data_IF_445552016749
#
_entry.id   IF_445552016749
#
_cell.length_a   1.000
_cell.length_b   1.000
_cell.length_c   1.000
_cell.angle_alpha   90.00
_cell.angle_beta   90.00
_cell.angle_gamma   90.00
#
_symmetry.space_group_name_H-M   'P 1'
#
loop_
_entity.id
_entity.type
_entity.pdbx_description
1 polymer ?
#
# COMPACT_ATOMS: atom_id res chain seq x y z
N UNK A 1 -4.51 -25.23 48.13
CA UNK A 1 -4.94 -23.43 48.01
C UNK A 1 -6.00 -23.83 46.75
N UNK A 2 -6.79 -23.68 47.20
CA UNK A 2 -8.37 -24.17 46.55
C UNK A 2 -8.69 -22.50 46.22
N UNK A 3 -8.30 -22.33 45.00
CA UNK A 3 -8.51 -21.03 44.42
C UNK A 3 -10.50 -20.41 44.32
N UNK A 4 -10.83 -19.84 45.72
CA UNK A 4 -12.28 -19.46 45.31
C UNK A 4 -12.56 -19.08 43.44
N UNK A 5 -13.31 -19.63 42.77
CA UNK A 5 -14.42 -19.27 41.59
C UNK A 5 -15.15 -18.41 42.48
N UNK A 6 -15.28 -16.69 42.29
CA UNK A 6 -16.11 -15.86 42.58
C UNK A 6 -17.12 -16.20 41.51
N UNK A 7 -18.38 -17.13 41.75
CA UNK A 7 -19.64 -16.82 41.10
C UNK A 7 -20.16 -15.15 40.66
N UNK A 8 -19.96 -14.77 39.83
CA UNK A 8 -20.03 -13.71 38.72
C UNK A 8 -21.53 -13.67 39.27
N UNK A 9 -22.37 -12.65 39.64
CA UNK A 9 -23.79 -12.72 40.14
C UNK A 9 -24.06 -11.79 38.71
N UNK A 10 -24.72 -12.89 37.67
CA UNK A 10 -25.68 -12.52 36.29
C UNK A 10 -26.10 -10.45 36.60
N UNK A 11 -26.55 -10.18 37.20
CA UNK A 11 -27.56 -9.12 37.63
C UNK A 11 -26.47 -7.98 37.55
N UNK A 12 -25.00 -8.42 38.04
CA UNK A 12 -24.37 -7.31 38.51
C UNK A 12 -23.54 -7.10 37.53
N UNK A 13 -23.11 -7.82 36.66
CA UNK A 13 -22.51 -7.98 35.44
C UNK A 13 -23.79 -6.94 34.45
N UNK A 14 -24.52 -7.59 34.23
CA UNK A 14 -25.56 -6.73 33.83
C UNK A 14 -26.02 -5.30 33.68
N UNK A 15 -25.93 -4.76 34.68
CA UNK A 15 -25.82 -3.51 35.37
C UNK A 15 -24.87 -2.71 34.94
N UNK A 16 -23.20 -3.44 35.11
CA UNK A 16 -22.20 -2.64 34.91
C UNK A 16 -22.02 -2.44 33.38
N UNK A 17 -22.33 -3.34 32.47
CA UNK A 17 -22.49 -3.50 31.30
C UNK A 17 -23.17 -2.11 30.66
N UNK A 18 -24.61 -2.32 31.30
CA UNK A 18 -25.29 -0.87 30.93
C UNK A 18 -24.62 0.31 30.96
N UNK A 19 -24.31 0.60 32.28
CA UNK A 19 -23.56 1.99 32.36
C UNK A 19 -22.35 2.02 31.26
N UNK A 20 -21.47 1.14 31.11
CA UNK A 20 -20.26 1.14 30.17
C UNK A 20 -20.92 1.61 29.08
N UNK A 21 -22.26 1.17 28.28
CA UNK A 21 -22.62 1.50 27.30
C UNK A 21 -23.38 3.08 27.36
N UNK A 22 -23.87 3.55 28.64
CA UNK A 22 -24.21 4.66 28.57
C UNK A 22 -23.03 5.86 28.60
N UNK A 23 -22.22 5.36 29.80
CA UNK A 23 -20.59 6.08 29.13
C UNK A 23 -20.34 6.36 28.13
N UNK A 24 -20.21 5.16 27.32
CA UNK A 24 -19.50 5.25 25.87
C UNK A 24 -20.71 6.20 25.14
N UNK A 25 -21.98 5.99 25.01
CA UNK A 25 -22.87 6.59 23.91
C UNK A 25 -22.39 8.33 24.42
N UNK A 26 -22.58 9.09 26.08
CA UNK A 26 -21.66 10.04 26.21
C UNK A 26 -21.08 10.58 25.59
N UNK A 27 -19.85 9.77 25.84
CA UNK A 27 -18.34 10.05 25.37
C UNK A 27 -18.36 10.48 23.64
N UNK A 28 -18.93 9.85 22.43
CA UNK A 28 -19.33 9.57 21.75
C UNK A 28 -20.08 10.87 21.19
N UNK A 29 -21.36 11.20 22.16
CA UNK A 29 -21.86 12.17 22.04
C UNK A 29 -20.93 13.93 21.95
N UNK A 30 -20.44 13.70 22.91
CA UNK A 30 -19.50 15.01 23.86
C UNK A 30 -17.90 14.93 22.74
N UNK A 31 -17.18 13.88 22.00
CA UNK A 31 -16.19 14.31 21.55
C UNK A 31 -16.05 13.83 20.06
N UNK A 32 -16.93 13.15 19.63
CA UNK A 32 -17.18 12.61 18.01
C UNK A 32 -17.77 14.05 17.60
N UNK A 33 -19.05 13.92 17.95
CA UNK A 33 -19.93 15.59 16.95
C UNK A 33 -19.82 16.98 17.58
N UNK A 34 -19.14 17.49 16.65
CA UNK A 34 -18.40 18.96 16.81
C UNK A 34 -19.58 19.89 15.93
N UNK A 35 -19.95 20.76 16.32
CA UNK A 35 -20.73 21.81 15.75
C UNK A 35 -20.29 22.59 14.71
N UNK A 36 -19.43 22.66 14.79
CA UNK A 36 -18.34 23.18 13.96
C UNK A 36 -18.16 22.76 12.64
N UNK A 37 -18.83 21.05 12.35
CA UNK A 37 -18.39 19.89 11.16
C UNK A 37 -19.55 19.39 11.42
N UNK A 38 -20.43 20.12 10.37
CA UNK A 38 -21.96 18.94 9.99
C UNK A 38 -21.79 17.66 9.79
N UNK A 39 -20.39 17.12 8.65
CA UNK A 39 -20.21 16.21 8.29
C UNK A 39 -20.12 15.04 9.56
N UNK A 40 -19.86 15.68 11.10
CA UNK A 40 -19.55 14.47 11.82
C UNK A 40 -20.94 14.17 12.79
N UNK A 41 -21.97 14.77 12.33
CA UNK A 41 -23.69 14.52 13.16
C UNK A 41 -23.97 13.48 12.19
N UNK A 42 -23.42 13.17 11.06
CA UNK A 42 -23.38 11.79 9.87
C UNK A 42 -23.10 10.70 10.61
N UNK A 43 -22.07 10.64 11.58
CA UNK A 43 -21.23 9.34 12.12
C UNK A 43 -21.73 8.73 13.85
N UNK A 44 -22.35 9.73 14.37
CA UNK A 44 -23.07 9.19 15.70
C UNK A 44 -24.30 9.48 15.31
N UNK A 45 -25.64 9.21 16.47
CA UNK A 45 -26.96 9.10 16.43
C UNK A 45 -27.16 10.43 17.29
N UNK A 46 -28.73 10.88 17.67
CA UNK A 46 -28.61 11.79 18.69
C UNK A 46 -28.97 11.03 19.97
N UNK A 47 -28.91 9.57 19.92
CA UNK A 47 -29.04 8.58 21.61
C UNK A 47 -27.54 8.50 21.35
N UNK A 48 -26.38 8.98 21.02
CA UNK A 48 -25.19 8.37 21.42
C UNK A 48 -24.68 7.28 20.38
N UNK A 49 -25.34 6.32 20.04
CA UNK A 49 -25.49 5.12 19.17
C UNK A 49 -24.44 5.56 17.91
N UNK A 50 -23.69 4.50 17.51
CA UNK A 50 -23.02 4.80 16.83
C UNK A 50 -24.20 4.54 15.25
N UNK A 51 -23.53 5.06 13.74
CA UNK A 51 -23.98 5.42 12.80
C UNK A 51 -22.93 4.09 11.80
N UNK A 52 -23.64 2.59 12.24
CA UNK A 52 -22.92 1.62 11.70
C UNK A 52 -22.62 2.05 9.49
N UNK A 53 -23.39 2.38 9.01
CA UNK A 53 -23.56 2.38 7.59
C UNK A 53 -22.79 3.81 7.40
N UNK A 54 -22.54 4.80 8.38
CA UNK A 54 -21.72 5.72 7.98
C UNK A 54 -19.67 5.42 7.79
N UNK A 55 -19.49 4.13 8.32
CA UNK A 55 -17.79 3.61 8.18
C UNK A 55 -18.12 2.21 7.53
N UNK A 56 -19.44 1.78 6.68
CA UNK A 56 -19.31 0.63 5.72
C UNK A 56 -18.59 1.52 4.17
N UNK A 57 -17.56 0.40 3.77
CA UNK A 57 -17.66 1.47 2.55
C UNK A 57 -19.13 1.76 1.38
N UNK A 58 -19.00 2.19 0.82
CA UNK A 58 -19.99 2.94 -0.16
C UNK A 58 -20.59 1.58 -0.26
N UNK A 59 -22.23 1.33 -0.70
CA UNK A 59 -22.67 0.32 -1.59
C UNK A 59 -22.92 0.80 -2.94
N UNK A 60 -21.75 1.34 -3.09
CA UNK A 60 -21.19 1.13 -4.72
C UNK A 60 -20.89 0.23 -5.90
N UNK A 61 -21.45 0.12 -6.64
CA UNK A 61 -21.33 -0.98 -8.27
C UNK A 61 -19.92 -1.40 -7.43
N UNK A 62 -20.05 -2.62 -7.15
CA UNK A 62 -18.25 -3.58 -7.82
C UNK A 62 -17.61 -3.10 -8.80
N UNK A 63 -16.90 -2.15 -8.45
CA UNK A 63 -16.09 -1.76 -9.87
C UNK A 63 -15.16 -3.01 -10.04
N UNK A 64 -15.02 -3.74 -11.27
CA UNK A 64 -15.07 -4.88 -11.66
C UNK A 64 -13.37 -4.73 -11.36
N UNK A 65 -12.82 -5.37 -10.96
CA UNK A 65 -11.47 -5.07 -10.00
C UNK A 65 -10.71 -5.42 -11.47
N UNK A 66 -9.79 -4.41 -11.88
CA UNK A 66 -8.66 -4.66 -12.70
C UNK A 66 -7.65 -5.56 -12.55
N UNK A 67 -7.89 -6.77 -13.46
CA UNK A 67 -6.57 -7.45 -13.94
C UNK A 67 -5.54 -6.86 -14.18
N UNK A 68 -4.52 -6.87 -13.58
CA UNK A 68 -3.31 -6.98 -14.03
C UNK A 68 -2.76 -8.18 -15.14
N UNK A 69 -2.65 -7.92 -16.53
CA UNK A 69 -2.36 -9.28 -17.61
C UNK A 69 -0.96 -8.73 -18.04
N UNK A 70 -0.79 -10.19 -19.09
CA UNK A 70 0.15 -9.59 -19.99
C UNK A 70 0.18 -8.71 -21.00
N UNK A 71 -0.57 -8.14 -21.06
CA UNK A 71 -1.02 -7.12 -22.32
C UNK A 71 -0.75 -5.82 -21.68
N UNK A 72 -0.78 -5.60 -20.19
CA UNK A 72 -0.54 -4.01 -19.50
C UNK A 72 0.61 -4.37 -19.01
N UNK A 73 1.24 -5.68 -18.72
CA UNK A 73 2.60 -5.63 -18.87
C UNK A 73 3.57 -5.63 -20.07
N UNK A 74 3.23 -5.37 -21.35
CA UNK A 74 3.80 -5.39 -22.41
C UNK A 74 3.65 -3.99 -23.15
N UNK A 75 2.66 -3.29 -22.71
CA UNK A 75 2.51 -1.91 -22.57
C UNK A 75 3.36 -1.28 -21.64
N UNK A 76 3.75 -1.58 -20.42
CA UNK A 76 4.02 -0.79 -19.94
C UNK A 76 5.68 -1.01 -20.00
N UNK A 77 6.67 -2.38 -20.32
CA UNK A 77 7.52 -2.06 -21.11
C UNK A 77 7.75 -1.28 -22.29
N UNK A 78 6.66 -1.30 -23.38
CA UNK A 78 6.83 -0.29 -24.35
C UNK A 78 6.48 1.14 -23.99
N UNK A 79 6.41 1.60 -23.40
CA UNK A 79 5.90 2.50 -22.41
C UNK A 79 7.48 3.44 -21.46
N UNK A 80 8.22 2.23 -20.97
CA UNK A 80 9.62 2.32 -20.48
C UNK A 80 10.77 2.01 -21.78
N UNK A 81 9.97 1.88 -22.74
CA UNK A 81 11.43 1.82 -23.88
C UNK A 81 11.12 3.05 -24.28
N UNK A 82 9.74 3.54 -24.48
CA UNK A 82 9.76 4.87 -25.47
C UNK A 82 9.88 6.38 -24.67
N UNK A 83 9.32 6.05 -23.10
CA UNK A 83 9.19 7.45 -22.40
C UNK A 83 10.76 7.59 -20.88
N UNK A 84 10.88 6.07 -20.53
CA UNK A 84 11.80 6.07 -19.74
C UNK A 84 11.17 5.86 -18.18
N UNK A 85 11.57 5.14 -17.23
CA UNK A 85 11.08 5.13 -16.04
C UNK A 85 11.69 6.36 -15.60
N UNK A 86 10.29 6.84 -14.78
CA UNK A 86 9.70 8.36 -14.06
C UNK A 86 8.72 8.82 -15.15
N UNK A 87 8.45 8.30 -16.06
CA UNK A 87 7.75 9.03 -16.96
C UNK A 87 6.04 8.55 -16.96
N UNK A 88 5.63 8.14 -16.10
CA UNK A 88 4.74 7.33 -15.65
C UNK A 88 3.24 8.11 -15.94
N UNK A 89 3.55 9.79 -16.02
CA UNK A 89 2.07 10.50 -16.78
C UNK A 89 2.00 10.08 -18.12
N UNK A 90 3.28 10.03 -18.68
CA UNK A 90 3.01 9.84 -20.16
C UNK A 90 2.96 8.36 -20.69
N UNK A 91 3.29 7.47 -19.87
CA UNK A 91 2.95 6.18 -19.93
C UNK A 91 1.36 5.83 -19.64
N UNK A 92 0.60 6.14 -18.77
CA UNK A 92 -0.64 6.18 -18.04
C UNK A 92 -1.44 7.25 -19.28
N UNK A 93 -1.16 8.32 -19.48
CA UNK A 93 -2.01 8.61 -20.99
C UNK A 93 -1.84 8.20 -22.23
N UNK A 94 -0.82 7.72 -22.82
CA UNK A 94 -0.82 7.25 -24.16
C UNK A 94 -1.16 6.05 -23.90
N UNK A 95 -0.75 5.10 -23.03
CA UNK A 95 -0.68 3.62 -23.20
C UNK A 95 -1.87 3.04 -22.25
N UNK A 96 -1.89 2.62 -20.84
CA UNK A 96 -2.44 2.70 -19.93
C UNK A 96 -2.79 3.88 -19.17
N UNK A 97 -4.03 4.34 -20.11
CA UNK A 97 -5.04 5.33 -19.12
C UNK A 97 -5.99 5.34 -18.20
N UNK A 98 -6.36 3.73 -18.08
CA UNK A 98 -6.70 3.36 -16.73
C UNK A 98 -6.09 3.09 -15.74
N UNK A 99 -4.77 3.28 -15.61
CA UNK A 99 -4.31 3.18 -14.75
C UNK A 99 -3.25 4.10 -13.95
N UNK A 100 -3.20 4.47 -12.54
CA UNK A 100 -2.28 5.64 -12.34
C UNK A 100 -0.99 5.55 -12.19
N UNK A 101 -0.70 7.12 -11.87
CA UNK A 101 1.29 7.05 -12.13
C UNK A 101 1.25 6.13 -11.07
N UNK A 102 0.87 6.25 -10.03
CA UNK A 102 1.27 4.82 -8.53
C UNK A 102 1.36 3.79 -8.88
N UNK A 103 -0.39 3.12 -9.73
CA UNK A 103 0.46 2.06 -10.36
C UNK A 103 1.57 1.60 -10.70
N UNK A 104 1.39 1.75 -12.33
CA UNK A 104 2.36 2.15 -13.23
C UNK A 104 3.70 1.50 -12.36
N UNK A 105 4.51 2.85 -11.51
CA UNK A 105 5.82 2.92 -10.83
C UNK A 105 5.54 1.74 -9.55
N UNK A 106 4.13 0.90 -9.07
CA UNK A 106 4.99 -0.01 -8.16
C UNK A 106 4.71 -1.66 -9.65
N UNK A 107 4.17 -1.14 -10.44
CA UNK A 107 4.21 -2.68 -11.07
C UNK A 107 5.54 -2.65 -12.05
N UNK A 108 6.38 -1.27 -12.01
CA UNK A 108 7.62 -1.36 -12.48
C UNK A 108 8.65 -1.12 -11.40
N UNK A 109 8.76 -1.12 -10.50
CA UNK A 109 9.24 -2.01 -9.12
C UNK A 109 9.29 -3.04 -9.13
N UNK A 110 8.37 -3.85 -9.48
CA UNK A 110 7.80 -5.29 -9.21
C UNK A 110 8.70 -5.86 -11.22
N UNK A 111 8.53 -5.28 -11.85
CA UNK A 111 9.37 -5.70 -12.63
C UNK A 111 10.70 -5.48 -13.40
N UNK A 112 11.35 -4.73 -12.53
CA UNK A 112 13.01 -4.44 -12.46
C UNK A 112 13.18 -5.14 -11.24
N UNK A 113 12.68 -5.14 -10.41
CA UNK A 113 12.76 -6.41 -9.66
C UNK A 113 13.40 -5.20 -8.25
N UNK A 114 13.39 -3.92 -8.16
CA UNK A 114 13.59 -2.89 -7.25
C UNK A 114 12.70 -2.24 -6.97
N UNK A 115 12.45 -2.00 -5.35
CA UNK A 115 11.62 -1.13 -4.58
C UNK A 115 12.30 0.36 -4.91
N UNK A 116 13.13 0.58 -5.05
CA UNK A 116 13.82 2.55 -5.32
C UNK A 116 14.36 2.21 -6.93
N UNK A 117 13.48 3.80 -7.35
CA UNK A 117 13.94 3.73 -8.70
C UNK A 117 14.30 4.92 -9.40
N UNK A 118 15.06 5.35 -8.56
CA UNK A 118 15.68 6.56 -8.54
C UNK A 118 16.92 6.57 -9.69
N UNK A 119 18.04 5.41 -9.15
CA UNK A 119 18.82 5.28 -10.42
C UNK A 119 18.46 5.33 -11.83
N UNK A 120 16.87 4.45 -11.36
CA UNK A 120 16.39 4.12 -13.09
C UNK A 120 15.83 5.53 -13.73
N UNK A 121 16.05 6.63 -12.72
CA UNK A 121 15.50 7.89 -13.69
C UNK A 121 15.86 8.08 -15.31
N UNK A 122 14.69 8.52 -16.09
CA UNK A 122 15.12 8.39 -17.77
C UNK A 122 16.20 7.08 -18.07
N UNK A 123 15.88 6.35 -17.07
CA UNK A 123 16.22 4.96 -17.91
C UNK A 123 15.36 4.09 -19.02
N UNK A 124 15.69 4.17 -20.29
CA UNK A 124 14.92 3.36 -21.17
C UNK A 124 15.42 2.14 -21.65
N UNK A 125 14.80 1.10 -21.42
CA UNK A 125 15.30 -0.07 -21.82
C UNK A 125 13.96 -1.03 -22.23
N UNK A 126 14.50 -2.21 -23.11
CA UNK A 126 13.28 -3.22 -23.69
C UNK A 126 12.78 -4.50 -22.75
N UNK A 127 12.45 -5.27 -22.79
CA UNK A 127 12.23 -6.39 -22.60
C UNK A 127 13.24 -7.20 -22.27
N UNK A 128 14.20 -7.66 -22.48
CA UNK A 128 15.58 -8.16 -22.06
C UNK A 128 16.75 -7.22 -21.27
N UNK A 129 16.52 -5.99 -21.62
CA UNK A 129 17.24 -4.93 -20.56
C UNK A 129 16.87 -4.77 -19.18
N UNK A 130 15.25 -5.17 -19.31
CA UNK A 130 14.52 -5.04 -18.28
C UNK A 130 14.93 -6.51 -17.02
N UNK A 131 14.64 -7.53 -17.93
CA UNK A 131 14.84 -8.95 -17.40
C UNK A 131 16.55 -9.12 -16.99
N UNK A 132 17.68 -8.21 -17.68
CA UNK A 132 18.76 -8.53 -17.09
C UNK A 132 18.94 -7.06 -15.78
N UNK A 133 18.53 -6.14 -15.63
CA UNK A 133 18.42 -5.27 -14.59
C UNK A 133 17.19 -6.27 -13.33
N UNK A 134 16.73 -6.84 -13.36
CA UNK A 134 15.92 -7.63 -12.66
C UNK A 134 16.44 -8.84 -11.76
N UNK A 135 17.31 -9.47 -12.98
CA UNK A 135 18.08 -10.98 -12.42
C UNK A 135 19.66 -10.41 -11.86
N UNK A 136 20.24 -9.02 -12.02
CA UNK A 136 21.08 -8.05 -11.03
C UNK A 136 20.60 -7.67 -9.92
N UNK A 137 19.28 -7.46 -9.75
CA UNK A 137 18.82 -6.34 -8.89
C UNK A 137 18.80 -7.85 -8.02
N UNK A 138 18.12 -8.96 -8.68
CA UNK A 138 17.72 -10.21 -7.72
C UNK A 138 19.23 -10.55 -6.69
N UNK A 139 20.20 -11.22 -7.44
CA UNK A 139 21.65 -11.63 -7.65
C UNK A 139 22.01 -10.73 -6.30
N UNK A 140 22.18 -9.11 -6.02
CA UNK A 140 22.53 -8.46 -5.52
C UNK A 140 21.94 -8.70 -3.79
N UNK A 141 20.37 -8.60 -4.20
CA UNK A 141 19.57 -9.06 -3.24
C UNK A 141 19.76 -10.19 -2.35
N UNK A 142 19.82 -11.54 -3.12
CA UNK A 142 19.95 -12.42 -2.60
C UNK A 142 21.25 -12.73 -1.90
N UNK A 143 22.55 -12.08 -2.28
CA UNK A 143 24.08 -11.94 -1.65
C UNK A 143 23.78 -11.08 -0.61
N UNK A 144 23.62 -10.01 -0.32
CA UNK A 144 22.93 -9.58 0.52
C UNK A 144 21.86 -9.70 1.65
N UNK A 145 21.34 -10.67 1.32
CA UNK A 145 19.93 -11.08 2.15
C UNK A 145 18.86 -9.85 2.25
N UNK A 146 18.92 -8.89 1.52
CA UNK A 146 17.60 -7.87 1.10
C UNK A 146 16.81 -8.18 -0.07
N UNK A 147 16.89 -9.47 -0.53
CA UNK A 147 15.90 -9.26 -1.73
C UNK A 147 14.15 -9.87 -0.73
N UNK A 148 12.99 -9.20 -0.79
CA UNK A 148 11.78 -9.30 0.12
C UNK A 148 10.90 -9.21 -1.40
N UNK A 149 9.95 -10.39 -0.88
CA UNK A 149 8.66 -10.11 -1.67
C UNK A 149 8.78 -10.29 -3.16
N UNK A 150 10.21 -10.02 -3.58
CA UNK A 150 10.53 -10.31 -5.21
C UNK A 150 10.98 -9.10 -5.54
N UNK A 151 11.57 -8.05 -4.93
CA UNK A 151 12.31 -7.03 -5.16
C UNK A 151 13.64 -6.63 -4.01
N UNK A 152 14.61 -6.01 -4.89
CA UNK A 152 15.58 -5.41 -4.08
C UNK A 152 15.11 -3.94 -2.82
N UNK A 153 15.01 -4.62 -1.85
CA UNK A 153 15.41 -3.16 -0.68
C UNK A 153 16.75 -2.98 -0.60
N UNK A 154 16.70 -1.86 0.51
CA UNK A 154 18.06 -1.31 1.32
C UNK A 154 18.14 -2.07 2.21
N UNK A 155 19.87 -2.10 2.63
CA UNK A 155 20.40 -3.12 3.69
C UNK A 155 21.07 -1.65 4.82
N UNK A 156 20.82 -1.99 6.03
CA UNK A 156 21.22 -1.47 6.86
C UNK A 156 22.47 -0.75 7.21
N UNK A 157 23.41 -1.49 6.21
CA UNK A 157 24.96 -1.61 5.98
C UNK A 157 25.29 -0.77 5.14
N UNK A 158 24.31 -1.12 3.99
CA UNK A 158 24.85 0.16 2.58
C UNK A 158 25.69 -0.67 1.72
N UNK A 159 25.79 -1.71 1.85
CA UNK A 159 26.51 -2.57 0.77
C UNK A 159 25.52 -2.96 -0.62
N UNK A 160 24.08 -2.91 -0.18
CA UNK A 160 23.21 -2.82 -1.67
C UNK A 160 23.66 -1.98 -2.44
N UNK A 161 23.70 -0.60 -1.80
CA UNK A 161 24.09 0.57 -2.67
C UNK A 161 25.38 0.42 -3.30
N UNK A 162 26.33 0.31 -2.54
CA UNK A 162 27.82 0.13 -3.32
C UNK A 162 28.06 -1.00 -4.50
N UNK A 163 27.38 -2.19 -4.31
CA UNK A 163 26.82 -3.02 -5.12
C UNK A 163 26.41 -2.58 -6.45
N UNK A 164 25.21 -2.14 -5.98
CA UNK A 164 24.41 -1.30 -7.27
C UNK A 164 25.69 -0.05 -8.10
N UNK A 165 26.14 0.73 -7.18
CA UNK A 165 27.12 1.98 -7.96
C UNK A 165 27.99 1.02 -9.01
N UNK A 166 28.86 -0.25 -7.85
CA UNK A 166 29.83 -0.89 -8.89
C UNK A 166 29.08 -1.64 -9.99
N UNK A 167 28.02 -2.18 -10.24
CA UNK A 167 27.04 -2.85 -11.73
C UNK A 167 26.70 -1.64 -12.62
N UNK A 168 26.50 -0.31 -12.13
CA UNK A 168 25.95 0.46 -13.33
C UNK A 168 27.00 1.43 -13.44
N UNK A 169 28.26 1.40 -12.47
CA UNK A 169 29.42 2.39 -13.11
C UNK A 169 30.31 1.07 -14.29
N UNK A 170 30.64 -0.34 -14.30
CA UNK A 170 30.84 -1.12 -15.26
C UNK A 170 29.76 -1.06 -16.43
N UNK A 171 28.85 -0.70 -16.70
CA UNK A 171 28.09 -0.56 -17.72
C UNK A 171 28.16 0.89 -18.42
N UNK A 172 28.55 1.43 -17.93
CA UNK A 172 29.51 3.08 -18.20
C UNK A 172 30.61 3.26 -19.13
N UNK A 173 31.03 2.00 -18.82
CA UNK A 173 32.82 1.92 -19.45
C UNK A 173 32.86 0.99 -20.69
#
# INVERSE_FOLDING_TARGET
>A
MTGNIEEKDPSLEEEKLKEKQEWVKQFRLKFCVRDEFEITKNMIYPDGTLNQDYFRPPKGQKEEVRKWTDVEKNLLIEGIEKYGIGHFGEISKELLPKWSTNDLRVKCIRLIGRQNLQMYRDWKGNAEDIMREYEANKEIGLKYGAWKQGVLVYDDEGNVEKALEEYHNKKKQ
#
